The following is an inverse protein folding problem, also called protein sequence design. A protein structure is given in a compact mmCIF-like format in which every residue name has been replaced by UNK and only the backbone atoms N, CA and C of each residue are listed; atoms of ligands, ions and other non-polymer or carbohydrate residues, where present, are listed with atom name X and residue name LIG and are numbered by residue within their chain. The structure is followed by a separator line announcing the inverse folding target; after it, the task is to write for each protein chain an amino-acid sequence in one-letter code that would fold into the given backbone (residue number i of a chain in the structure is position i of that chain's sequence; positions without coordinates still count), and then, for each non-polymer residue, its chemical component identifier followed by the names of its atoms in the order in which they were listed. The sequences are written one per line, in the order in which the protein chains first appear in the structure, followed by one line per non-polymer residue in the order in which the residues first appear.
data_IF_245746118338
#
_entry.id   IF_245746118338
#
_cell.length_a   1.000
_cell.length_b   1.000
_cell.length_c   1.000
_cell.angle_alpha   90.00
_cell.angle_beta   90.00
_cell.angle_gamma   90.00
#
_symmetry.space_group_name_H-M   'P 1'
#
loop_
_entity.id
_entity.type
_entity.pdbx_description
1 polymer ?
#
# COMPACT_ATOMS: atom_id res chain seq x y z
N UNK A 1 -8.53 -4.84 31.84
CA UNK A 1 -9.95 -4.55 31.78
C UNK A 1 -9.53 -3.85 30.34
N UNK A 2 -10.34 -5.11 28.92
CA UNK A 2 -10.46 -3.81 27.92
C UNK A 2 -11.61 -2.88 27.81
N UNK A 3 -11.32 -1.98 27.10
CA UNK A 3 -12.07 -0.73 27.01
C UNK A 3 -13.04 -1.17 26.01
N UNK A 4 -14.65 -1.13 25.91
CA UNK A 4 -15.68 -1.22 25.39
C UNK A 4 -15.58 -0.10 24.17
N UNK A 5 -15.22 0.76 24.05
CA UNK A 5 -15.09 1.86 23.45
C UNK A 5 -14.10 2.47 22.61
N UNK A 6 -14.35 2.99 21.54
CA UNK A 6 -13.29 3.48 20.19
C UNK A 6 -13.26 5.09 20.50
N UNK A 7 -12.11 5.90 20.75
CA UNK A 7 -12.08 6.99 20.85
C UNK A 7 -11.23 7.87 19.42
N UNK A 8 -11.87 8.91 18.98
CA UNK A 8 -11.17 9.37 17.64
C UNK A 8 -11.26 10.53 17.84
N UNK A 9 -10.48 11.82 17.01
CA UNK A 9 -10.87 13.00 16.91
C UNK A 9 -11.68 12.86 14.94
N UNK A 10 -12.73 13.55 15.00
CA UNK A 10 -13.32 13.83 14.03
C UNK A 10 -12.98 15.05 13.95
N UNK A 11 -12.62 15.69 12.70
CA UNK A 11 -11.68 17.12 12.92
C UNK A 11 -11.19 17.51 14.12
N UNK A 12 -11.87 18.23 14.75
CA UNK A 12 -11.21 18.58 16.53
C UNK A 12 -12.43 18.34 17.31
N UNK A 13 -13.18 17.83 17.24
CA UNK A 13 -13.99 17.22 17.94
C UNK A 13 -13.39 15.74 18.70
N UNK A 14 -13.37 15.61 19.77
CA UNK A 14 -13.36 14.21 20.36
C UNK A 14 -14.77 13.24 20.49
N UNK A 15 -14.59 12.27 19.29
CA UNK A 15 -15.70 11.20 19.35
C UNK A 15 -15.43 9.98 19.97
N UNK A 16 -16.40 9.55 20.45
CA UNK A 16 -16.62 7.82 21.33
C UNK A 16 -17.70 7.12 21.12
N UNK A 17 -17.10 6.04 20.43
CA UNK A 17 -17.91 5.01 19.99
C UNK A 17 -17.81 3.46 20.42
N UNK A 18 -19.46 3.32 21.14
CA UNK A 18 -18.92 1.88 21.27
C UNK A 18 -20.20 0.78 20.70
N UNK A 19 -20.92 0.90 19.98
CA UNK A 19 -22.23 0.22 19.39
C UNK A 19 -22.76 0.75 18.22
N UNK A 20 -21.56 0.42 17.19
CA UNK A 20 -22.22 0.36 15.72
C UNK A 20 -21.30 -1.02 14.98
N UNK A 21 -21.73 -1.38 13.83
CA UNK A 21 -21.37 -2.42 13.32
C UNK A 21 -19.88 -2.22 12.86
N UNK A 22 -19.06 -3.63 13.36
CA UNK A 22 -17.94 -4.08 13.52
C UNK A 22 -17.00 -4.00 11.98
N UNK A 23 -18.23 -3.85 10.69
CA UNK A 23 -17.77 -4.12 9.29
C UNK A 23 -18.22 -2.25 8.81
N UNK A 24 -18.63 -1.28 9.69
CA UNK A 24 -18.86 0.34 9.45
C UNK A 24 -17.89 0.41 8.63
N UNK A 25 -18.36 1.48 7.43
CA UNK A 25 -16.70 1.82 7.20
C UNK A 25 -16.65 3.61 7.54
N UNK A 26 -15.65 4.04 7.40
CA UNK A 26 -15.31 4.96 7.75
C UNK A 26 -16.23 6.52 6.89
N UNK A 27 -16.43 6.31 5.95
CA UNK A 27 -17.41 6.67 4.61
C UNK A 27 -18.98 6.89 4.95
N UNK A 28 -19.34 5.12 5.32
CA UNK A 28 -20.78 5.21 5.78
C UNK A 28 -20.97 5.92 7.25
N UNK A 29 -19.54 5.58 7.75
CA UNK A 29 -19.94 6.37 9.26
C UNK A 29 -20.24 8.23 8.93
N UNK A 30 -19.40 8.93 8.38
CA UNK A 30 -19.28 10.28 7.74
C UNK A 30 -20.96 10.91 7.45
N UNK A 31 -21.18 9.50 6.35
CA UNK A 31 -22.43 10.04 5.40
C UNK A 31 -23.62 10.05 6.70
N UNK A 32 -23.88 8.88 6.84
CA UNK A 32 -25.25 8.67 7.84
C UNK A 32 -25.12 9.04 9.10
N UNK A 33 -24.21 8.87 9.64
CA UNK A 33 -24.14 9.40 11.34
C UNK A 33 -23.87 10.59 11.46
N UNK A 34 -22.90 11.61 10.70
CA UNK A 34 -22.80 12.59 10.84
C UNK A 34 -23.15 13.71 9.73
N UNK A 35 -24.22 13.09 8.38
CA UNK A 35 -24.18 13.74 7.09
C UNK A 35 -23.32 14.91 6.75
N UNK A 36 -22.07 14.48 6.66
CA UNK A 36 -20.49 14.91 6.34
C UNK A 36 -20.74 14.28 4.65
N UNK A 37 -21.43 14.66 3.84
CA UNK A 37 -21.75 14.58 2.63
C UNK A 37 -20.64 14.73 1.29
N UNK A 38 -19.88 15.73 1.65
CA UNK A 38 -18.67 16.20 1.20
C UNK A 38 -17.95 14.94 0.82
N UNK A 39 -17.46 14.06 1.30
CA UNK A 39 -16.90 12.75 1.27
C UNK A 39 -18.17 11.80 0.34
N UNK A 40 -17.38 11.32 -0.50
CA UNK A 40 -18.55 10.81 -1.75
C UNK A 40 -18.25 9.63 -1.61
N UNK A 41 -19.20 8.48 -2.13
CA UNK A 41 -18.99 7.41 -2.71
C UNK A 41 -19.07 7.01 -4.46
N UNK A 42 -17.69 6.75 -4.81
CA UNK A 42 -17.93 6.71 -6.35
C UNK A 42 -17.54 4.66 -6.49
N UNK A 43 -16.57 4.48 -6.05
CA UNK A 43 -16.45 2.84 -6.67
C UNK A 43 -16.40 1.98 -5.43
N UNK A 44 -16.47 2.11 -4.36
CA UNK A 44 -16.19 1.65 -3.20
C UNK A 44 -15.28 0.59 -3.08
N UNK A 45 -13.59 0.47 -3.38
CA UNK A 45 -12.87 -0.42 -4.19
C UNK A 45 -11.51 0.46 -3.93
N UNK A 46 -11.45 1.87 -3.05
CA UNK A 46 -10.36 2.38 -2.54
C UNK A 46 -9.58 3.52 -4.52
N UNK A 47 -9.90 2.81 -5.39
CA UNK A 47 -9.61 3.62 -6.31
C UNK A 47 -10.15 4.99 -7.15
N UNK A 48 -11.21 5.13 -6.78
CA UNK A 48 -11.29 6.58 -7.61
C UNK A 48 -11.11 7.97 -6.71
N UNK A 49 -10.88 7.63 -5.79
CA UNK A 49 -9.91 8.69 -4.51
C UNK A 49 -11.55 9.75 -3.76
N UNK A 50 -12.58 9.62 -4.87
CA UNK A 50 -13.90 10.43 -4.25
C UNK A 50 -14.58 10.45 -2.66
N UNK A 51 -14.15 9.42 -2.42
CA UNK A 51 -14.28 9.16 -0.47
C UNK A 51 -12.98 9.46 0.24
N UNK A 52 -11.77 10.11 -0.40
CA UNK A 52 -10.35 10.76 0.42
C UNK A 52 -10.77 11.61 1.38
N UNK A 53 -10.08 11.53 2.40
CA UNK A 53 -10.16 12.23 3.72
C UNK A 53 -8.84 12.37 4.14
N UNK A 54 -8.17 13.22 5.12
CA UNK A 54 -7.07 13.02 6.33
C UNK A 54 -7.02 12.73 7.20
N UNK A 55 -6.04 11.34 7.87
CA UNK A 55 -5.74 11.02 8.78
C UNK A 55 -4.68 11.78 9.56
N UNK A 56 -4.60 12.28 10.66
CA UNK A 56 -3.41 13.08 11.49
C UNK A 56 -3.25 11.86 12.38
N UNK A 57 -1.97 11.25 12.66
CA UNK A 57 -1.61 10.35 13.87
C UNK A 57 -0.71 11.17 14.76
N UNK A 58 0.07 11.39 15.53
CA UNK A 58 0.77 12.11 16.63
C UNK A 58 1.77 11.07 16.74
N UNK A 59 2.86 11.40 16.13
CA UNK A 59 4.37 11.43 15.87
C UNK A 59 5.24 11.93 16.74
N UNK A 60 5.70 11.59 17.86
CA UNK A 60 7.18 12.48 18.28
C UNK A 60 6.37 14.01 18.49
N UNK A 61 5.53 14.24 19.27
CA UNK A 61 4.84 15.55 19.76
C UNK A 61 4.48 16.41 18.12
N UNK A 62 4.45 15.83 17.11
CA UNK A 62 4.07 16.56 15.76
C UNK A 62 3.02 15.94 15.08
N UNK A 63 1.77 16.04 14.38
CA UNK A 63 0.60 15.73 13.91
C UNK A 63 1.58 15.18 12.22
N UNK A 64 1.45 13.80 11.85
CA UNK A 64 1.59 13.31 10.55
C UNK A 64 0.21 13.27 9.66
N UNK A 65 0.24 13.85 8.51
CA UNK A 65 -0.83 13.90 7.91
C UNK A 65 -0.56 12.93 6.61
N UNK A 66 -1.98 11.78 6.55
CA UNK A 66 -2.14 11.54 5.86
C UNK A 66 -3.40 10.75 4.91
N UNK A 67 -3.44 11.14 3.61
CA UNK A 67 -4.80 10.91 2.90
C UNK A 67 -4.92 9.50 2.78
N UNK A 68 -6.27 9.36 3.05
CA UNK A 68 -6.86 7.77 3.00
C UNK A 68 -8.01 7.29 2.14
N UNK A 69 -8.56 6.21 1.58
CA UNK A 69 -9.75 6.28 1.40
C UNK A 69 -10.65 5.17 2.29
N UNK A 70 -11.72 6.36 2.89
CA UNK A 70 -12.89 6.31 3.26
C UNK A 70 -13.25 5.22 3.69
N UNK A 71 -14.00 4.63 1.99
CA UNK A 71 -14.68 3.93 1.98
C UNK A 71 -14.16 1.95 1.66
N UNK A 72 -13.05 1.78 2.31
CA UNK A 72 -12.58 0.97 2.94
C UNK A 72 -11.64 0.50 3.64
N UNK A 73 -11.52 1.75 4.83
CA UNK A 73 -10.99 1.82 5.65
C UNK A 73 -12.32 1.41 6.92
N UNK A 74 -11.91 0.45 7.74
CA UNK A 74 -12.63 0.30 8.90
C UNK A 74 -12.54 1.43 9.80
N UNK A 75 -14.06 2.13 10.38
CA UNK A 75 -14.30 3.15 11.73
C UNK A 75 -13.61 3.18 12.78
N UNK A 76 -13.33 1.53 13.22
CA UNK A 76 -12.82 1.39 15.18
C UNK A 76 -11.40 1.36 14.38
N UNK A 77 -10.50 1.52 13.41
CA UNK A 77 -9.13 1.64 12.86
C UNK A 77 -9.06 2.89 12.94
N UNK A 78 -9.96 3.78 13.68
CA UNK A 78 -9.47 5.40 13.48
C UNK A 78 -8.93 5.86 15.03
N UNK A 79 -9.04 4.79 16.32
CA UNK A 79 -9.00 4.61 17.19
C UNK A 79 -7.42 5.00 17.66
N UNK A 80 -7.46 6.83 18.65
CA UNK A 80 -6.44 7.53 18.55
C UNK A 80 -5.79 8.46 17.42
N UNK A 81 -6.79 8.51 16.72
CA UNK A 81 -6.18 9.05 15.25
C UNK A 81 -7.07 10.39 15.06
N UNK A 82 -7.00 11.46 14.10
CA UNK A 82 -7.57 12.75 14.27
C UNK A 82 -8.26 12.08 12.43
N UNK A 83 -9.89 12.47 12.49
CA UNK A 83 -10.22 12.49 11.05
C UNK A 83 -10.53 13.58 10.29
N UNK A 84 -10.09 14.08 9.42
CA UNK A 84 -10.05 15.28 9.19
C UNK A 84 -10.95 15.64 7.73
N UNK A 85 -11.78 15.84 7.20
CA UNK A 85 -13.16 15.89 6.48
C UNK A 85 -13.06 17.46 5.82
N UNK A 86 -13.54 17.26 3.86
CA UNK A 86 -13.89 18.55 3.44
C UNK A 86 -14.60 20.17 4.17
N UNK A 87 -15.27 19.35 4.51
CA UNK A 87 -16.46 20.52 5.33
C UNK A 87 -15.80 21.19 6.34
N UNK A 88 -14.47 20.56 6.92
CA UNK A 88 -14.09 21.45 8.45
C UNK A 88 -12.39 22.03 7.86
N UNK A 89 -12.10 22.16 6.85
CA UNK A 89 -10.72 22.86 6.34
C UNK A 89 -11.30 24.57 6.36
N UNK A 90 -12.02 24.75 5.56
CA UNK A 90 -12.60 25.91 6.01
C UNK A 90 -13.18 26.49 7.07
N UNK A 91 -12.72 28.06 7.46
CA UNK A 91 -12.93 28.34 8.79
C UNK A 91 -13.40 29.65 8.57
N UNK A 92 -13.04 30.71 9.05
CA UNK A 92 -13.60 32.43 8.45
C UNK A 92 -13.06 32.46 7.40
N UNK A 93 -12.35 31.66 6.08
CA UNK A 93 -11.95 31.88 5.15
C UNK A 93 -12.03 30.66 4.56
N UNK A 94 -12.13 30.54 3.08
CA UNK A 94 -11.63 29.17 2.25
C UNK A 94 -9.94 28.92 2.54
N UNK A 95 -10.19 27.85 2.97
CA UNK A 95 -8.39 26.64 2.74
C UNK A 95 -7.98 27.41 1.58
N UNK A 96 -6.61 27.66 1.73
CA UNK A 96 -5.65 27.86 0.30
C UNK A 96 -5.92 27.14 -0.64
N UNK A 97 -5.91 25.74 -0.48
CA UNK A 97 -6.33 24.45 -1.59
C UNK A 97 -8.01 24.69 -1.88
N UNK A 98 -8.71 25.11 -1.23
CA UNK A 98 -10.06 25.55 -1.68
C UNK A 98 -10.24 26.95 -2.85
N UNK A 99 -9.38 27.69 -2.13
CA UNK A 99 -9.31 29.32 -3.04
C UNK A 99 -8.36 29.09 -4.29
N UNK A 100 -7.97 28.03 -4.24
CA UNK A 100 -7.20 27.86 -5.40
C UNK A 100 -7.71 27.35 -6.51
N UNK A 101 -8.11 25.82 -5.72
CA UNK A 101 -9.28 25.29 -6.74
C UNK A 101 -10.55 26.58 -7.41
N UNK A 102 -10.82 27.04 -6.71
CA UNK A 102 -12.08 28.03 -7.63
C UNK A 102 -10.96 28.47 -8.13
N UNK A 103 -10.20 29.52 -8.29
CA UNK A 103 -9.37 30.35 -9.10
C UNK A 103 -8.79 29.82 -10.30
N UNK A 104 -8.75 28.53 -10.14
CA UNK A 104 -8.08 27.65 -11.56
C UNK A 104 -8.90 27.03 -11.87
N UNK A 105 -10.31 27.09 -12.16
CA UNK A 105 -11.59 26.55 -12.42
C UNK A 105 -11.46 24.85 -12.57
N UNK A 106 -10.89 24.92 -11.52
CA UNK A 106 -10.47 23.51 -11.07
C UNK A 106 -11.57 22.03 -10.94
N UNK A 107 -12.67 22.76 -10.88
CA UNK A 107 -14.04 21.93 -10.36
C UNK A 107 -15.14 22.55 -11.74
N UNK A 108 -15.69 20.94 -12.32
CA UNK A 108 -16.89 21.17 -13.45
C UNK A 108 -18.03 20.39 -12.52
N UNK A 109 -18.08 19.00 -12.84
CA UNK A 109 -19.54 18.06 -12.13
C UNK A 109 -19.61 18.17 -10.50
N UNK A 110 -18.07 18.71 -9.60
CA UNK A 110 -17.89 18.57 -8.51
C UNK A 110 -17.75 17.32 -7.61
N UNK A 111 -18.36 16.29 -8.45
CA UNK A 111 -18.22 14.92 -8.10
C UNK A 111 -16.41 14.35 -7.42
N UNK A 112 -15.70 15.04 -7.95
CA UNK A 112 -14.42 14.40 -7.83
C UNK A 112 -13.85 15.72 -6.70
N UNK A 113 -14.36 16.49 -6.55
CA UNK A 113 -13.58 17.73 -6.42
C UNK A 113 -13.47 17.48 -4.93
N UNK A 114 -14.09 17.43 -3.89
CA UNK A 114 -14.37 17.27 -2.16
C UNK A 114 -12.63 16.30 -2.37
N UNK A 115 -12.69 15.01 -2.74
CA UNK A 115 -11.07 14.05 -2.96
C UNK A 115 -10.13 14.63 -3.19
N UNK A 116 -10.26 15.27 -4.31
CA UNK A 116 -8.96 16.52 -4.87
C UNK A 116 -8.50 17.10 -3.85
N UNK A 117 -9.47 17.71 -3.24
CA UNK A 117 -9.25 19.25 -2.38
C UNK A 117 -8.31 18.43 -0.94
N UNK A 118 -9.35 17.06 -0.33
CA UNK A 118 -8.43 16.50 0.81
C UNK A 118 -7.03 16.21 0.11
N UNK A 119 -6.55 15.36 -0.62
CA UNK A 119 -5.23 15.21 -1.32
C UNK A 119 -4.71 16.07 -1.47
N UNK A 120 -4.77 17.36 -2.30
CA UNK A 120 -4.09 18.74 -2.16
C UNK A 120 -3.94 19.18 -0.85
N UNK A 121 -4.87 18.79 0.43
CA UNK A 121 -5.00 19.54 1.67
C UNK A 121 -3.77 18.69 2.46
N UNK A 122 -3.90 17.46 1.63
CA UNK A 122 -2.67 16.48 3.02
C UNK A 122 -0.92 17.15 2.23
N UNK A 123 -1.26 17.47 0.70
CA UNK A 123 0.24 17.77 0.38
C UNK A 123 0.54 19.05 0.72
N UNK A 124 -0.54 19.85 0.69
CA UNK A 124 -0.07 21.51 2.06
C UNK A 124 0.30 21.63 3.29
N UNK A 125 -0.23 20.69 4.08
CA UNK A 125 -0.39 20.14 5.55
C UNK A 125 1.08 19.77 6.04
N UNK A 126 1.51 18.80 4.53
CA UNK A 126 2.91 18.08 4.73
C UNK A 126 3.98 18.85 3.89
N UNK A 127 3.97 20.49 3.34
CA UNK A 127 4.56 21.03 2.99
C UNK A 127 4.89 20.36 1.88
N UNK A 128 4.69 19.75 0.94
CA UNK A 128 5.20 18.86 0.03
C UNK A 128 5.20 20.14 -1.46
N UNK A 129 6.64 20.35 -2.12
CA UNK A 129 6.88 21.29 -2.95
C UNK A 129 5.99 20.65 -3.88
N UNK A 130 5.00 21.22 -4.97
CA UNK A 130 3.95 21.20 -5.81
C UNK A 130 4.52 21.30 -7.46
N UNK A 131 5.99 20.03 -7.79
CA UNK A 131 6.76 19.78 -8.66
C UNK A 131 5.50 18.61 -9.47
N UNK A 132 5.74 18.69 -10.83
CA UNK A 132 4.93 17.86 -11.43
C UNK A 132 5.28 16.71 -11.10
N UNK A 133 6.35 15.85 -10.67
CA UNK A 133 6.25 14.59 -10.23
C UNK A 133 5.74 14.41 -9.05
N UNK A 134 5.50 15.34 -8.07
CA UNK A 134 5.12 15.24 -6.82
C UNK A 134 3.07 15.56 -6.92
N UNK A 135 2.78 16.43 -7.81
CA UNK A 135 1.57 16.28 -8.15
C UNK A 135 0.86 15.26 -8.68
N UNK A 136 1.58 14.49 -9.92
CA UNK A 136 1.17 13.31 -10.77
C UNK A 136 0.88 12.18 -9.49
N UNK A 137 1.97 12.03 -8.23
CA UNK A 137 1.63 11.09 -7.07
C UNK A 137 1.05 11.09 -6.05
N UNK A 138 0.40 12.72 -5.95
CA UNK A 138 -0.52 13.14 -4.57
C UNK A 138 -1.75 12.90 -5.68
N UNK A 139 -1.78 12.86 -6.71
CA UNK A 139 -3.49 12.89 -7.47
C UNK A 139 -3.23 11.26 -8.41
N UNK A 140 -2.57 10.45 -8.43
CA UNK A 140 -2.81 9.16 -8.53
C UNK A 140 -3.68 8.34 -8.45
N UNK A 141 -4.68 8.61 -7.10
CA UNK A 141 -5.38 7.81 -6.24
C UNK A 141 -6.82 8.70 -6.80
N UNK A 142 -6.69 10.09 -7.72
CA UNK A 142 -8.23 10.97 -7.67
C UNK A 142 -8.47 10.95 -8.99
N UNK A 143 -9.10 10.39 -9.49
CA UNK A 143 -9.99 10.33 -10.69
C UNK A 143 -11.16 11.12 -10.87
N UNK A 144 -10.92 12.44 -12.52
CA UNK A 144 -11.65 13.12 -12.96
C UNK A 144 -12.10 12.84 -14.30
N UNK A 145 -13.16 12.63 -14.45
CA UNK A 145 -13.29 12.39 -15.82
C UNK A 145 -14.04 14.27 -16.71
N UNK A 146 -14.03 15.57 -16.36
CA UNK A 146 -14.33 16.26 -16.78
C UNK A 146 -13.60 17.07 -17.46
N UNK A 147 -12.28 17.55 -16.09
CA UNK A 147 -11.50 18.91 -16.26
C UNK A 147 -10.18 18.69 -17.20
N UNK A 148 -10.17 17.43 -17.46
CA UNK A 148 -8.34 17.29 -17.99
C UNK A 148 -7.69 17.13 -17.26
N UNK A 149 -7.66 17.42 -15.80
CA UNK A 149 -6.71 17.73 -14.84
C UNK A 149 -5.88 18.85 -15.28
N UNK A 150 -5.83 19.48 -16.05
CA UNK A 150 -4.51 20.60 -16.23
C UNK A 150 -5.21 21.64 -15.11
N UNK A 151 -6.59 22.23 -14.78
CA UNK A 151 -7.23 23.11 -14.16
C UNK A 151 -6.91 22.48 -12.57
N UNK A 152 -6.84 21.36 -12.66
CA UNK A 152 -6.51 20.78 -10.89
C UNK A 152 -4.81 20.98 -10.95
N UNK A 153 -4.03 20.38 -11.49
CA UNK A 153 -2.59 21.10 -11.49
C UNK A 153 -2.44 22.39 -11.37
N UNK A 154 -2.62 23.41 -11.90
CA UNK A 154 -2.41 24.58 -12.07
C UNK A 154 -2.80 25.28 -10.34
N UNK A 155 -4.17 24.52 -10.14
CA UNK A 155 -5.41 24.98 -8.19
C UNK A 155 -3.47 24.39 -7.77
N UNK A 156 -3.37 23.11 -7.51
CA UNK A 156 -2.20 23.02 -6.69
C UNK A 156 -1.19 23.22 -6.98
N UNK A 157 -0.32 23.92 -7.71
CA UNK A 157 0.70 24.97 -8.00
C UNK A 157 0.54 25.98 -7.20
N UNK A 158 -0.33 26.79 -7.53
CA UNK A 158 -1.06 27.92 -6.75
C UNK A 158 -1.18 27.98 -5.36
N UNK A 159 -1.59 27.07 -5.03
CA UNK A 159 -2.06 26.59 -3.46
C UNK A 159 -1.42 27.53 -2.33
N UNK A 160 -0.44 27.74 -2.32
CA UNK A 160 1.01 28.05 -1.40
C UNK A 160 0.84 29.51 -1.40
N UNK A 161 0.37 30.12 -2.52
CA UNK A 161 -0.27 31.54 -2.59
C UNK A 161 -1.17 32.46 -2.22
N UNK A 162 -1.72 31.85 -1.34
CA UNK A 162 -2.69 32.13 -0.43
C UNK A 162 -2.74 31.91 0.97
N UNK A 163 -3.21 32.65 1.45
CA UNK A 163 -2.83 32.83 3.20
C UNK A 163 -3.64 32.16 3.74
N UNK A 164 -3.33 31.31 4.22
CA UNK A 164 -4.33 30.28 5.34
C UNK A 164 -4.56 30.93 6.84
N UNK A 165 -5.43 30.49 7.27
CA UNK A 165 -6.02 30.46 8.97
C UNK A 165 -4.83 29.58 9.31
N UNK A 166 -4.49 29.74 10.69
CA UNK A 166 -3.80 28.63 11.42
C UNK A 166 -4.90 27.66 12.01
N UNK A 167 -4.58 26.63 11.83
CA UNK A 167 -5.50 25.62 12.88
C UNK A 167 -4.47 25.56 14.13
N UNK A 168 -5.33 25.39 14.91
CA UNK A 168 -5.06 24.87 16.47
C UNK A 168 -3.93 23.22 16.92
N UNK A 169 -2.76 23.24 15.98
CA UNK A 169 -2.70 21.89 15.96
C UNK A 169 -2.05 21.62 17.51
N UNK A 170 -2.15 22.30 18.65
CA UNK A 170 -2.02 22.61 20.09
C UNK A 170 -3.04 21.37 20.42
N UNK A 171 -4.35 22.10 20.43
CA UNK A 171 -5.59 21.64 20.72
C UNK A 171 -5.37 20.14 20.60
N UNK A 172 -5.26 20.05 19.51
CA UNK A 172 -5.77 18.37 18.49
C UNK A 172 -4.15 17.59 19.31
N UNK A 173 -3.20 18.13 19.50
CA UNK A 173 -2.42 17.22 20.18
C UNK A 173 -2.52 17.01 21.68
N UNK A 174 -2.99 18.07 22.38
CA UNK A 174 -3.78 17.73 23.53
C UNK A 174 -4.74 16.35 23.47
N UNK A 175 -5.57 16.98 22.58
CA UNK A 175 -6.73 16.07 22.93
C UNK A 175 -6.41 14.33 22.22
N UNK A 176 -5.46 14.32 21.20
CA UNK A 176 -5.27 12.95 20.96
C UNK A 176 -4.26 12.43 21.97
N UNK A 177 -2.96 13.29 22.94
CA UNK A 177 -2.75 12.41 23.96
C UNK A 177 -3.58 12.15 25.30
N UNK A 178 -4.38 13.00 24.84
CA UNK A 178 -5.58 11.95 26.29
C UNK A 178 -6.27 10.98 25.72
N UNK A 179 -6.20 10.22 24.58
CA UNK A 179 -7.25 8.84 24.13
C UNK A 179 -6.05 7.95 24.50
N UNK A 180 -6.55 6.98 25.54
CA UNK A 180 -5.58 6.06 26.14
C UNK A 180 -5.64 4.88 24.71
N UNK A 181 -4.30 4.89 24.88
CA UNK A 181 -3.99 3.40 23.69
C UNK A 181 -3.99 2.16 25.13
N UNK A 182 -5.22 1.28 24.90
CA UNK A 182 -5.42 0.64 25.88
C UNK A 182 -5.63 -0.84 24.73
N UNK A 183 -5.62 -2.22 25.22
CA UNK A 183 -6.42 -3.20 24.15
C UNK A 183 -8.04 -3.13 24.42
N UNK A 184 -8.85 -2.71 23.30
CA UNK A 184 -9.89 -2.78 23.05
C UNK A 184 -10.48 -3.59 22.21
N UNK A 185 -11.48 -4.10 22.96
CA UNK A 185 -12.29 -5.41 21.98
C UNK A 185 -14.09 -4.23 22.12
N UNK A 186 -14.33 -4.20 20.79
CA UNK A 186 -15.76 -3.73 20.55
C UNK A 186 -16.74 -5.34 19.92
N UNK A 187 -17.45 -5.13 20.48
CA UNK A 187 -18.91 -6.24 20.14
C UNK A 187 -19.96 -5.84 19.69
N UNK A 188 -20.63 -6.29 18.39
CA UNK A 188 -21.56 -5.70 18.50
C UNK A 188 -22.56 -7.26 17.66
N UNK A 189 -23.44 -8.07 18.26
CA UNK A 189 -24.19 -8.69 17.70
C UNK A 189 -23.05 -10.34 17.92
N UNK A 190 -23.01 -10.75 16.86
CA UNK A 190 -21.90 -12.01 16.88
C UNK A 190 -20.53 -11.65 16.48
N UNK A 191 -20.33 -10.07 16.11
CA UNK A 191 -18.96 -9.84 15.57
C UNK A 191 -18.30 -9.33 16.32
N UNK A 192 -16.99 -8.78 16.40
CA UNK A 192 -16.00 -8.57 17.36
C UNK A 192 -14.72 -7.87 16.42
N UNK A 193 -14.69 -6.66 16.82
CA UNK A 193 -13.25 -5.84 16.36
C UNK A 193 -11.89 -6.03 17.57
N UNK A 194 -10.49 -6.05 17.51
CA UNK A 194 -10.19 -6.34 18.16
C UNK A 194 -9.14 -5.75 18.02
N UNK A 195 -8.23 -4.77 18.85
CA UNK A 195 -7.23 -3.40 18.76
C UNK A 195 -6.17 -3.83 20.00
N UNK A 196 -5.24 -4.25 19.68
CA UNK A 196 -4.18 -4.87 20.61
C UNK A 196 -2.74 -4.23 20.32
N UNK A 197 -2.58 -3.00 20.94
CA UNK A 197 -0.93 -2.57 20.93
C UNK A 197 0.09 -2.85 21.70
N UNK A 198 0.07 -4.33 21.94
CA UNK A 198 1.23 -5.56 22.13
C UNK A 198 1.10 -6.74 21.13
N UNK A 199 2.11 -7.29 21.36
CA UNK A 199 2.07 -8.70 20.13
C UNK A 199 1.39 -9.80 21.26
N UNK A 200 1.80 -9.75 22.42
CA UNK A 200 1.50 -11.05 23.25
C UNK A 200 -0.12 -10.94 23.46
N UNK A 201 -0.42 -9.54 23.62
CA UNK A 201 -2.26 -9.92 24.17
C UNK A 201 -3.18 -10.02 22.59
N UNK A 202 -2.80 -9.56 21.76
CA UNK A 202 -2.59 -10.00 20.31
C UNK A 202 -3.07 -11.20 20.28
N UNK A 203 -1.65 -12.00 20.45
CA UNK A 203 -1.30 -13.42 20.05
C UNK A 203 -2.17 -14.80 21.03
N UNK A 204 -2.79 -13.90 22.52
CA UNK A 204 -3.29 -14.79 23.44
C UNK A 204 -5.23 -14.51 23.19
N UNK A 205 -5.31 -13.69 22.51
CA UNK A 205 -6.58 -13.79 22.00
C UNK A 205 -6.81 -14.39 20.63
N UNK A 206 -6.03 -13.71 19.52
CA UNK A 206 -6.41 -14.63 18.13
C UNK A 206 -5.74 -16.19 18.21
N UNK A 207 -5.03 -16.97 19.32
CA UNK A 207 -5.30 -18.10 19.59
C UNK A 207 -6.21 -18.85 19.80
N UNK A 208 -7.50 -18.45 20.61
CA UNK A 208 -8.56 -18.58 21.00
C UNK A 208 -9.59 -18.22 19.96
N UNK A 209 -9.08 -17.80 18.72
CA UNK A 209 -11.15 -17.05 18.19
C UNK A 209 -10.48 -18.04 16.57
N UNK A 210 -10.76 -18.84 16.22
CA UNK A 210 -11.36 -18.93 14.99
C UNK A 210 -12.04 -18.28 14.41
N UNK A 211 -12.11 -18.38 12.69
CA UNK A 211 -12.55 -16.84 11.73
C UNK A 211 -12.08 -15.67 11.95
N UNK A 212 -10.66 -15.95 12.26
CA UNK A 212 -10.46 -13.96 12.27
C UNK A 212 -9.84 -13.74 11.35
N UNK A 213 -10.38 -12.21 10.98
CA UNK A 213 -9.73 -11.58 9.86
C UNK A 213 -8.58 -10.90 10.41
N UNK A 214 -7.22 -10.43 9.58
CA UNK A 214 -6.02 -10.15 10.14
C UNK A 214 -6.23 -8.74 9.66
N UNK A 215 -6.25 -7.55 9.87
CA UNK A 215 -6.75 -6.42 9.18
C UNK A 215 -5.65 -5.15 9.75
N UNK A 216 -4.91 -4.76 8.26
CA UNK A 216 -3.86 -3.67 8.98
C UNK A 216 -4.26 -2.39 7.76
N UNK A 217 -4.52 -1.85 6.24
CA UNK A 217 -5.40 -0.96 5.82
C UNK A 217 -6.56 -1.11 5.16
N UNK A 218 -7.03 -2.49 5.17
CA UNK A 218 -8.16 -2.93 4.66
C UNK A 218 -7.94 -3.19 3.25
N UNK A 219 -7.10 -2.94 2.29
CA UNK A 219 -6.75 -2.37 1.17
C UNK A 219 -7.31 -3.76 0.04
N UNK A 220 -7.46 -5.05 0.55
CA UNK A 220 -8.12 -6.14 0.07
C UNK A 220 -8.89 -6.83 0.83
N UNK A 221 -8.89 -6.86 1.99
CA UNK A 221 -9.79 -7.34 3.20
C UNK A 221 -11.29 -6.91 3.07
N UNK A 222 -11.13 -5.23 2.73
CA UNK A 222 -12.54 -4.87 3.22
C UNK A 222 -13.39 -4.75 1.69
N UNK A 223 -12.69 -5.07 0.66
CA UNK A 223 -13.33 -5.12 -0.84
C UNK A 223 -14.69 -6.66 -0.72
N UNK A 224 -13.94 -7.96 0.64
CA UNK A 224 -15.11 -8.75 1.04
C UNK A 224 -16.49 -8.32 1.55
N UNK A 225 -16.77 -7.00 2.49
CA UNK A 225 -17.32 -6.31 2.61
C UNK A 225 -18.06 -5.20 2.05
N UNK A 226 -17.28 -4.48 1.22
CA UNK A 226 -17.93 -2.95 0.11
C UNK A 226 -18.55 -3.79 -0.93
N UNK A 227 -17.66 -5.03 -1.68
CA UNK A 227 -18.05 -5.49 -3.41
C UNK A 227 -18.69 -6.74 -2.45
N UNK A 228 -18.67 -7.66 -2.37
CA UNK A 228 -19.13 -9.00 -1.88
C UNK A 228 -19.95 -8.83 -1.23
N UNK A 229 -20.29 -8.08 -0.35
CA UNK A 229 -21.76 -7.74 1.11
C UNK A 229 -21.59 -9.04 1.92
N UNK A 230 -20.21 -9.07 2.05
CA UNK A 230 -19.66 -10.05 3.73
C UNK A 230 -19.93 -9.59 4.96
N UNK A 231 -20.09 -10.13 5.65
CA UNK A 231 -19.95 -9.60 7.42
C UNK A 231 -18.88 -10.49 7.74
N UNK A 232 -17.84 -9.56 8.08
CA UNK A 232 -16.33 -10.13 8.58
C UNK A 232 -16.74 -9.87 10.05
N UNK A 233 -17.21 -11.57 10.89
CA UNK A 233 -17.21 -11.90 12.32
C UNK A 233 -16.05 -11.01 13.58
N UNK A 234 -14.50 -11.67 13.24
CA UNK A 234 -14.15 -11.56 14.40
C UNK A 234 -12.63 -10.48 13.36
N UNK A 235 -12.98 -9.49 13.62
CA UNK A 235 -11.53 -8.67 12.89
C UNK A 235 -10.28 -7.90 14.22
N UNK A 236 -9.30 -8.45 13.69
CA UNK A 236 -7.75 -7.99 14.39
C UNK A 236 -7.20 -7.04 13.86
N UNK A 237 -6.86 -5.86 14.24
CA UNK A 237 -6.72 -4.44 13.96
C UNK A 237 -5.00 -4.68 14.09
N UNK A 238 -4.78 -4.93 12.88
CA UNK A 238 -2.90 -4.41 13.26
C UNK A 238 -1.72 -3.38 13.04
N UNK A 239 -2.60 -2.67 12.61
CA UNK A 239 -2.12 -1.43 12.18
C UNK A 239 -1.50 -0.41 13.67
N UNK A 240 -2.36 -0.74 15.16
CA UNK A 240 -1.92 0.30 16.21
C UNK A 240 -0.86 -0.52 16.55
N UNK A 241 -0.75 -1.83 16.13
CA UNK A 241 0.81 -2.60 17.14
C UNK A 241 1.76 -2.15 16.85
N UNK A 242 2.57 -1.94 17.89
CA UNK A 242 3.82 -1.18 17.95
C UNK A 242 5.02 -2.19 17.60
N UNK A 243 4.83 -3.48 17.60
CA UNK A 243 5.87 -4.51 17.63
C UNK A 243 5.54 -5.22 16.31
N UNK A 244 4.40 -4.98 15.52
CA UNK A 244 4.67 -5.02 13.63
C UNK A 244 4.42 -3.91 12.95
N UNK A 245 4.93 -2.49 13.32
CA UNK A 245 4.89 -1.39 12.91
C UNK A 245 6.18 -0.75 13.02
N UNK A 246 7.43 -1.50 12.36
CA UNK A 246 8.78 -0.54 12.12
C UNK A 246 9.36 -1.11 11.28
N UNK A 247 11.07 -0.30 11.03
CA UNK A 247 11.65 -0.46 10.05
C UNK A 247 13.49 -0.50 10.80
N UNK A 248 13.66 -1.45 10.85
CA UNK A 248 15.15 -1.68 11.50
C UNK A 248 16.07 -2.19 10.64
N UNK A 249 17.03 -1.42 9.97
CA UNK A 249 18.69 -2.15 9.48
C UNK A 249 19.66 -2.61 11.06
N UNK A 250 19.87 -4.23 10.32
CA UNK A 250 20.38 -4.79 11.61
C UNK A 250 21.23 -6.01 10.58
N UNK A 251 22.78 -6.47 10.66
CA UNK A 251 23.52 -7.43 10.35
C UNK A 251 23.25 -7.69 8.88
N UNK A 252 23.10 -6.63 7.90
CA UNK A 252 23.17 -6.63 6.45
C UNK A 252 21.58 -6.91 6.16
N UNK A 253 20.57 -6.87 7.02
CA UNK A 253 19.21 -6.57 6.78
C UNK A 253 18.53 -5.87 7.03
N UNK A 254 17.61 -6.01 6.05
CA UNK A 254 16.01 -4.49 6.54
C UNK A 254 15.30 -5.33 7.15
N UNK A 255 15.12 -5.32 7.93
CA UNK A 255 13.84 -5.94 8.90
C UNK A 255 12.54 -5.01 9.33
N UNK A 256 11.87 -5.31 9.07
CA UNK A 256 10.14 -4.49 8.32
C UNK A 256 9.00 -5.20 9.01
N UNK A 257 8.54 -4.86 9.92
CA UNK A 257 6.93 -5.17 11.05
C UNK A 257 6.19 -5.27 9.88
N UNK A 258 5.10 -5.95 10.09
CA UNK A 258 4.04 -6.91 8.57
C UNK A 258 3.38 -5.41 8.51
N UNK A 259 2.88 -4.78 9.33
CA UNK A 259 1.75 -3.54 9.60
C UNK A 259 1.96 -2.32 9.08
N UNK A 260 3.86 -2.41 9.12
CA UNK A 260 4.45 -1.18 8.53
C UNK A 260 4.08 -0.79 7.06
N UNK A 261 3.28 0.22 6.85
CA UNK A 261 2.59 1.30 5.64
C UNK A 261 4.09 1.01 5.16
N UNK A 262 3.46 1.40 3.49
CA UNK A 262 4.53 0.89 2.44
C UNK A 262 5.18 2.65 1.74
N UNK A 263 4.15 3.26 2.10
CA UNK A 263 4.95 4.65 1.79
C UNK A 263 6.18 5.00 3.39
N UNK A 264 5.76 4.42 4.76
CA UNK A 264 6.87 4.76 5.45
C UNK A 264 8.05 3.78 5.48
N UNK A 265 8.36 2.89 4.57
CA UNK A 265 9.34 2.29 3.67
C UNK A 265 9.94 2.54 2.73
N UNK A 266 9.23 3.26 1.64
CA UNK A 266 9.69 4.43 0.53
C UNK A 266 11.26 4.63 0.60
N UNK A 267 11.21 5.72 1.90
CA UNK A 267 12.49 6.73 1.78
C UNK A 267 13.85 6.08 2.40
N UNK A 268 13.84 4.35 2.54
CA UNK A 268 14.65 3.76 3.17
C UNK A 268 15.21 2.87 2.11
N UNK A 269 13.86 2.49 0.81
CA UNK A 269 14.05 1.58 -0.06
C UNK A 269 14.94 2.33 -1.05
N UNK A 270 14.82 3.43 -1.48
CA UNK A 270 15.43 4.71 -1.87
C UNK A 270 16.88 4.67 -1.96
N UNK A 271 17.31 4.38 -0.59
CA UNK A 271 18.88 4.26 0.02
C UNK A 271 19.33 2.79 -0.91
N UNK A 272 18.79 1.56 -0.72
CA UNK A 272 19.14 0.46 -0.49
C UNK A 272 18.82 0.07 -2.33
N UNK A 273 17.69 0.19 -2.19
CA UNK A 273 17.24 -0.59 -3.52
C UNK A 273 15.95 0.41 -4.71
N UNK A 274 16.74 1.25 -4.97
CA UNK A 274 16.29 2.67 -5.78
C UNK A 274 14.98 1.93 -6.78
N UNK A 275 14.94 1.04 -7.66
CA UNK A 275 14.62 0.19 -8.60
C UNK A 275 13.05 -0.37 -7.78
N UNK A 276 13.13 -0.77 -6.68
CA UNK A 276 12.06 -1.33 -5.81
C UNK A 276 11.20 -0.07 -5.18
N UNK A 277 12.11 1.20 -4.97
CA UNK A 277 11.26 2.37 -4.39
C UNK A 277 10.62 2.65 -5.59
N UNK A 278 11.45 3.05 -6.14
CA UNK A 278 10.34 3.30 -7.92
C UNK A 278 9.25 2.65 -8.05
N UNK A 279 9.29 1.05 -8.13
CA UNK A 279 8.11 0.06 -8.16
C UNK A 279 7.32 0.07 -7.17
N UNK A 280 7.19 0.80 -6.39
CA UNK A 280 6.43 0.98 -4.99
C UNK A 280 5.51 2.46 -5.25
N UNK A 281 6.13 3.24 -5.55
CA UNK A 281 5.10 4.67 -5.70
C UNK A 281 4.08 4.17 -7.35
N UNK A 282 4.74 3.17 -7.62
CA UNK A 282 3.31 2.66 -8.37
C UNK A 282 2.39 1.58 -8.25
N UNK A 283 3.45 1.30 -6.92
CA UNK A 283 1.78 0.56 -6.23
C UNK A 283 0.26 1.31 -5.33
N UNK A 284 -0.22 0.95 -6.17
CA UNK A 284 -1.64 1.57 -5.72
C UNK A 284 -1.29 3.16 -5.84
N UNK A 285 -2.83 4.03 -5.27
CA UNK A 285 -2.18 5.29 -5.52
C UNK A 285 -1.94 6.01 -3.67
N UNK A 286 -1.67 7.20 -3.79
CA UNK A 286 -0.77 7.76 -2.45
C UNK A 286 -2.08 7.45 -0.89
N UNK A 287 -2.81 7.01 -1.13
CA UNK A 287 -4.16 6.61 0.00
C UNK A 287 -4.16 5.30 0.43
N UNK A 288 -3.74 4.40 -1.02
CA UNK A 288 -3.47 2.93 -0.70
C UNK A 288 -2.20 2.78 -0.10
N UNK A 289 -0.93 3.20 -0.84
CA UNK A 289 0.56 3.63 -0.06
C UNK A 289 0.73 3.46 1.48
N UNK A 290 -0.38 4.61 2.18
CA UNK A 290 -0.25 5.68 3.31
C UNK A 290 -1.01 4.09 4.12
N UNK A 291 -1.68 2.87 3.70
CA UNK A 291 -2.79 2.03 4.68
C UNK A 291 -2.04 0.30 4.63
N UNK A 292 -2.10 0.02 2.91
CA UNK A 292 -1.28 -0.84 2.49
C UNK A 292 0.14 -1.45 3.50
N UNK A 293 0.87 -2.31 3.44
CA UNK A 293 1.48 -3.00 4.19
C UNK A 293 2.15 -4.00 3.76
N UNK A 294 3.73 -4.25 3.81
CA UNK A 294 3.98 -5.73 3.32
C UNK A 294 3.40 -6.92 3.39
N UNK A 295 3.45 -7.27 4.83
CA UNK A 295 3.17 -8.08 5.69
C UNK A 295 1.64 -8.55 4.84
N UNK A 296 0.86 -7.40 4.84
CA UNK A 296 -0.73 -7.80 3.71
C UNK A 296 -0.34 -8.08 2.67
N UNK A 297 -0.10 -7.38 1.67
CA UNK A 297 0.31 -7.72 0.81
C UNK A 297 1.12 -9.50 0.25
N UNK A 298 1.40 -9.77 1.15
CA UNK A 298 2.00 -11.46 1.13
C UNK A 298 1.05 -12.06 2.17
N UNK A 299 0.18 -11.71 3.03
CA UNK A 299 -0.84 -12.32 3.62
C UNK A 299 -1.90 -12.50 2.35
N UNK A 300 -2.26 -11.52 1.70
CA UNK A 300 -3.07 -11.80 0.75
C UNK A 300 -3.07 -12.94 -0.45
N UNK A 301 -1.99 -13.14 -0.33
CA UNK A 301 -1.20 -14.06 -1.37
C UNK A 301 -1.61 -13.87 -2.79
N UNK A 302 -1.43 -12.40 -3.23
CA UNK A 302 -2.34 -12.14 -4.70
C UNK A 302 -1.25 -12.75 -5.83
N UNK A 303 -1.58 -13.42 -6.72
CA UNK A 303 -0.41 -14.06 -7.84
C UNK A 303 -0.49 -13.08 -8.91
N UNK A 304 -0.84 -11.52 -8.20
CA UNK A 304 -0.38 -10.26 -8.97
C UNK A 304 0.32 -9.31 -7.91
N UNK A 305 -0.05 -9.45 -6.76
CA UNK A 305 1.30 -8.69 -5.85
C UNK A 305 2.60 -8.42 -6.35
N UNK A 306 2.67 -7.23 -6.66
CA UNK A 306 3.63 -6.65 -6.93
C UNK A 306 5.20 -6.42 -6.14
N UNK A 307 4.79 -6.68 -4.61
CA UNK A 307 6.39 -6.72 -3.46
C UNK A 307 7.01 -8.00 -3.88
N UNK A 308 5.84 -9.24 -4.47
CA UNK A 308 5.70 -10.52 -4.05
C UNK A 308 7.08 -11.45 -4.70
N UNK A 309 7.44 -10.75 -5.95
CA UNK A 309 8.43 -11.22 -6.80
C UNK A 309 9.65 -10.79 -6.59
N UNK A 310 9.59 -9.01 -5.94
CA UNK A 310 10.82 -8.67 -5.67
C UNK A 310 11.75 -9.15 -4.66
N UNK A 311 10.53 -9.40 -3.33
CA UNK A 311 11.02 -10.47 -2.38
C UNK A 311 11.82 -11.10 -2.38
N UNK A 312 11.00 -12.58 -3.07
CA UNK A 312 11.25 -13.39 -3.80
C UNK A 312 12.76 -13.48 -4.55
N UNK A 313 13.22 -12.51 -5.20
CA UNK A 313 14.33 -12.08 -5.92
C UNK A 313 15.35 -11.91 -5.36
N UNK A 314 15.18 -11.17 -4.02
CA UNK A 314 16.10 -10.72 -3.07
C UNK A 314 16.03 -11.70 -1.59
N UNK A 315 15.72 -12.67 -2.23
CA UNK A 315 15.85 -14.15 -1.00
C UNK A 315 15.11 -13.42 0.47
N UNK A 316 14.41 -12.97 0.60
CA UNK A 316 13.60 -12.52 1.61
C UNK A 316 13.01 -14.23 2.62
N UNK A 317 13.02 -13.32 4.16
CA UNK A 317 12.65 -14.17 4.66
C UNK A 317 11.49 -13.71 5.51
N UNK A 318 10.22 -14.60 6.13
CA UNK A 318 9.17 -14.25 6.90
C UNK A 318 9.45 -14.71 8.29
N UNK A 319 9.22 -13.76 9.23
CA UNK A 319 9.29 -14.00 10.82
C UNK A 319 7.70 -14.93 11.09
N UNK A 320 7.43 -15.74 11.18
CA UNK A 320 5.93 -16.21 11.67
C UNK A 320 5.63 -16.43 13.19
N UNK A 321 4.78 -15.73 13.48
CA UNK A 321 4.39 -15.90 15.31
C UNK A 321 3.16 -16.71 15.35
N UNK A 322 3.13 -17.52 15.94
CA UNK A 322 2.30 -18.16 16.55
C UNK A 322 2.91 -19.33 18.01
N UNK A 323 2.10 -20.33 18.23
CA UNK A 323 2.73 -20.89 19.66
C UNK A 323 3.92 -20.83 19.37
N UNK A 324 4.58 -20.85 18.35
CA UNK A 324 6.31 -21.37 18.21
C UNK A 324 6.39 -19.60 17.17
N UNK A 325 7.79 -19.53 17.27
CA UNK A 325 7.99 -18.72 16.00
C UNK A 325 8.72 -19.83 14.81
N UNK A 326 8.58 -19.20 13.68
CA UNK A 326 9.84 -20.08 12.67
C UNK A 326 9.92 -18.57 11.45
N UNK A 327 11.04 -19.22 10.78
CA UNK A 327 11.41 -17.83 10.09
C UNK A 327 11.61 -19.04 8.92
N UNK A 328 10.43 -18.83 7.28
CA UNK A 328 10.51 -19.43 6.22
C UNK A 328 11.36 -18.28 5.02
N UNK A 329 12.05 -18.77 4.34
CA UNK A 329 12.02 -18.39 2.95
C UNK A 329 10.71 -18.05 2.20
N UNK A 330 10.67 -16.48 1.90
CA UNK A 330 9.45 -16.21 1.20
C UNK A 330 8.64 -16.83 -0.14
N UNK A 331 9.92 -17.65 -1.17
CA UNK A 331 9.72 -18.18 -2.10
C UNK A 331 9.28 -19.93 -1.40
N UNK A 332 9.16 -20.38 -0.83
CA UNK A 332 8.61 -21.66 0.04
C UNK A 332 7.15 -21.13 0.54
N UNK A 333 6.79 -19.59 0.80
CA UNK A 333 5.55 -19.93 1.50
C UNK A 333 4.48 -19.95 0.66
N UNK A 334 4.16 -19.96 -0.57
CA UNK A 334 2.88 -19.81 -1.16
C UNK A 334 2.75 -21.43 -2.19
N UNK A 335 1.76 -21.73 -2.15
CA UNK A 335 1.06 -23.17 -2.00
C UNK A 335 0.29 -23.18 -3.49
N UNK A 336 -0.35 -22.47 -3.82
CA UNK A 336 -1.60 -22.88 -5.25
C UNK A 336 -1.77 -20.92 -4.85
N UNK A 337 -2.79 -21.13 -5.37
CA UNK A 337 -3.61 -19.28 -5.54
C UNK A 337 -4.26 -19.16 -4.20
N UNK A 338 -3.78 -18.07 -3.87
CA UNK A 338 -4.43 -17.22 -2.46
C UNK A 338 -4.10 -18.21 -1.64
N UNK A 339 -3.25 -19.61 -1.51
CA UNK A 339 -2.94 -20.80 -0.80
C UNK A 339 -1.38 -20.47 0.06
N UNK A 340 -1.55 -20.33 1.27
CA UNK A 340 0.30 -20.04 1.88
C UNK A 340 0.00 -21.36 3.28
N UNK A 341 1.60 -20.96 3.16
CA UNK A 341 1.98 -22.08 4.56
C UNK A 341 1.50 -21.16 5.83
N UNK A 342 0.72 -20.07 5.90
CA UNK A 342 0.21 -19.45 7.12
C UNK A 342 -0.61 -20.65 7.88
N UNK A 343 -0.36 -20.88 8.93
CA UNK A 343 -1.84 -21.97 9.68
C UNK A 343 -2.82 -20.69 10.46
N UNK A 344 -3.68 -21.53 10.84
CA UNK A 344 -5.05 -20.79 11.92
C UNK A 344 -3.97 -20.14 12.82
N UNK A 345 -3.85 -19.14 13.47
CA UNK A 345 -3.71 -18.50 14.70
C UNK A 345 -2.08 -18.23 14.62
N UNK A 346 -1.59 -17.91 12.86
CA UNK A 346 -0.49 -17.99 13.06
C UNK A 346 -0.87 -16.59 12.29
N UNK A 347 0.75 -15.34 12.66
CA UNK A 347 0.48 -13.92 12.21
C UNK A 347 1.74 -13.90 11.26
N UNK A 348 2.11 -12.98 10.10
CA UNK A 348 3.12 -12.89 9.92
C UNK A 348 3.67 -11.72 10.53
N UNK A 349 4.82 -11.77 11.70
CA UNK A 349 5.41 -10.68 12.07
C UNK A 349 6.35 -9.77 11.80
N UNK A 350 7.19 -10.31 10.78
CA UNK A 350 8.79 -9.57 9.97
C UNK A 350 8.96 -9.93 8.92
N UNK A 351 9.14 -8.69 8.24
CA UNK A 351 9.87 -9.42 6.77
C UNK A 351 10.94 -9.29 6.81
N UNK A 352 11.84 -10.36 6.02
CA UNK A 352 12.96 -9.71 7.03
C UNK A 352 13.77 -9.69 5.47
N UNK A 353 14.62 -8.83 4.67
CA UNK A 353 14.84 -8.36 3.12
C UNK A 353 16.62 -8.11 3.62
N UNK A 354 17.46 -9.39 3.24
CA UNK A 354 19.03 -9.10 2.45
C UNK A 354 18.97 -7.61 2.03
N UNK A 355 20.45 -6.81 2.60
CA UNK A 355 20.58 -6.17 1.39
C UNK A 355 22.44 -6.43 0.63
N UNK A 356 22.09 -6.36 -0.74
CA UNK A 356 22.87 -6.72 -1.59
C UNK A 356 24.02 -5.50 -1.69
N UNK A 357 25.19 -5.57 -1.25
CA UNK A 357 25.94 -4.34 -2.40
C UNK A 357 26.39 -4.77 -4.22
N UNK A 358 26.57 -5.38 -3.91
CA UNK A 358 27.05 -5.82 -5.53
C UNK A 358 26.11 -6.69 -6.27
N UNK A 359 25.13 -6.39 -5.83
CA UNK A 359 23.95 -7.24 -7.06
C UNK A 359 23.24 -5.95 -7.71
N UNK A 360 22.79 -6.42 -9.10
CA UNK A 360 22.04 -5.42 -9.49
C UNK A 360 20.46 -6.00 -9.27
N UNK A 361 19.74 -4.89 -8.91
CA UNK A 361 18.18 -5.64 -8.70
C UNK A 361 17.65 -4.70 -10.21
N UNK A 362 16.60 -5.49 -10.97
CA UNK A 362 15.73 -4.47 -11.51
C UNK A 362 14.34 -5.22 -11.37
N UNK A 363 13.36 -3.98 -11.42
CA UNK A 363 11.78 -4.59 -11.04
C UNK A 363 11.18 -3.42 -12.43
N UNK A 364 10.63 -4.36 -12.57
CA UNK A 364 9.85 -4.21 -14.32
C UNK A 364 7.94 -4.55 -13.91
N UNK A 365 7.49 -3.47 -14.12
CA UNK A 365 5.87 -3.65 -13.73
C UNK A 365 5.44 -3.13 -14.68
N UNK A 366 4.75 -4.28 -15.39
CA UNK A 366 3.82 -3.61 -16.77
C UNK A 366 2.85 -3.55 -16.57
N UNK A 367 1.68 -2.64 -16.87
CA UNK A 367 0.24 -2.02 -16.51
C UNK A 367 -0.27 -1.61 -17.88
N UNK A 368 -1.54 -1.75 -17.92
CA UNK A 368 -2.51 -0.70 -19.11
C UNK A 368 -2.07 0.76 -18.33
N UNK A 369 -1.80 1.31 -17.73
CA UNK A 369 -1.93 2.65 -16.60
C UNK A 369 -0.26 2.94 -16.51
N UNK A 370 0.08 3.83 -16.20
CA UNK A 370 1.15 4.04 -15.30
C UNK A 370 0.94 3.73 -13.69
N UNK A 371 0.01 4.33 -13.14
CA UNK A 371 -0.59 4.51 -11.75
C UNK A 371 -1.69 3.81 -11.64
N UNK A 372 -1.64 3.69 -10.33
CA UNK A 372 -3.26 2.75 -9.84
C UNK A 372 -3.64 2.18 -10.74
N UNK A 373 -2.87 0.99 -10.52
CA UNK A 373 -3.08 -0.42 -12.12
C UNK A 373 -2.63 -1.43 -11.51
N UNK A 374 -3.29 -2.25 -12.14
CA UNK A 374 -2.77 -3.90 -11.80
C UNK A 374 -1.86 -4.57 -12.46
N UNK A 375 -0.88 -4.76 -12.22
CA UNK A 375 0.52 -5.37 -13.40
C UNK A 375 -0.04 -6.88 -13.98
N UNK A 376 0.37 -6.41 -15.59
CA UNK A 376 -0.43 -7.58 -17.07
C UNK A 376 0.90 -8.15 -16.26
N UNK A 377 2.15 -8.01 -16.49
CA UNK A 377 2.87 -9.35 -16.00
C UNK A 377 3.87 -7.87 -15.02
N UNK A 378 4.28 -8.78 -14.45
CA UNK A 378 5.69 -8.53 -13.22
C UNK A 378 7.08 -9.23 -13.03
N UNK A 379 8.01 -8.53 -13.38
CA UNK A 379 9.49 -9.34 -13.38
C UNK A 379 10.57 -8.52 -11.97
N UNK A 380 11.42 -9.56 -11.25
CA UNK A 380 12.05 -9.06 -10.14
C UNK A 380 13.09 -9.60 -11.41
N UNK A 381 14.32 -9.51 -11.36
CA UNK A 381 15.73 -9.69 -11.54
C UNK A 381 16.93 -9.21 -10.37
N UNK A 382 17.58 -10.03 -9.78
CA UNK A 382 18.11 -10.12 -9.04
C UNK A 382 19.82 -10.45 -9.33
N UNK A 383 20.78 -10.21 -9.95
CA UNK A 383 21.66 -10.36 -10.66
C UNK A 383 23.70 -9.61 -10.24
N UNK A 384 24.31 -10.77 -9.89
CA UNK A 384 25.49 -10.16 -10.07
C UNK A 384 26.95 -10.69 -11.01
N UNK A 385 26.95 -9.45 -12.17
CA UNK A 385 27.64 -9.59 -12.83
C UNK A 385 28.81 -9.14 -12.65
N UNK A 386 29.93 -10.21 -12.76
CA UNK A 386 31.62 -9.99 -12.63
C UNK A 386 32.05 -10.13 -14.24
N UNK A 387 32.90 -9.25 -14.57
CA UNK A 387 33.56 -9.41 -15.65
C UNK A 387 32.50 -10.15 -17.07
N UNK A 388 32.03 -9.33 -17.30
CA UNK A 388 30.60 -9.94 -17.97
C UNK A 388 30.29 -11.22 -18.22
N UNK A 389 30.47 -11.89 -17.05
CA UNK A 389 30.16 -13.50 -16.51
C UNK A 389 28.76 -13.24 -15.46
N UNK A 390 27.73 -13.99 -15.43
CA UNK A 390 26.99 -13.98 -14.31
C UNK A 390 26.68 -14.65 -13.75
N UNK A 391 27.46 -14.32 -12.50
CA UNK A 391 27.80 -15.53 -11.18
C UNK A 391 26.59 -15.36 -10.27
N UNK A 392 25.75 -14.92 -10.53
CA UNK A 392 24.07 -15.12 -9.69
C UNK A 392 23.57 -14.38 -10.33
N UNK A 393 22.11 -14.81 -10.73
CA UNK A 393 21.10 -14.66 -11.16
C UNK A 393 19.94 -15.09 -10.64
N UNK A 394 18.83 -14.16 -10.12
CA UNK A 394 17.41 -15.10 -9.73
C UNK A 394 16.36 -14.05 -10.44
N UNK A 395 15.40 -14.78 -11.04
CA UNK A 395 14.65 -14.64 -11.93
C UNK A 395 13.04 -15.04 -11.58
N UNK A 396 12.60 -13.37 -11.16
CA UNK A 396 10.86 -14.19 -10.36
C UNK A 396 9.46 -13.27 -11.18
N UNK A 397 8.30 -13.71 -11.36
CA UNK A 397 7.11 -13.48 -11.99
C UNK A 397 5.92 -13.39 -11.61
N UNK A 398 5.57 -12.42 -11.45
CA UNK A 398 4.25 -12.29 -11.18
C UNK A 398 3.02 -12.26 -12.49
N UNK A 399 2.21 -12.66 -12.19
CA UNK A 399 0.78 -12.37 -13.81
C UNK A 399 1.40 -13.57 -14.50
N UNK A 400 1.99 -14.68 -14.76
CA UNK A 400 2.74 -15.52 -15.30
C UNK A 400 1.89 -16.80 -15.06
N UNK A 401 1.87 -17.26 -13.23
CA UNK A 401 1.02 -18.10 -12.83
C UNK A 401 0.42 -17.56 -11.73
N UNK A 402 -0.06 -19.03 -11.43
CA UNK A 402 -1.26 -18.84 -10.29
C UNK A 402 -0.34 -18.28 -8.91
N UNK A 403 0.88 -18.59 -8.50
CA UNK A 403 1.57 -17.57 -7.51
C UNK A 403 3.49 -16.91 -8.47
N UNK A 404 3.79 -16.18 -7.71
CA UNK A 404 5.04 -16.09 -7.91
C UNK A 404 5.62 -16.90 -7.92
N UNK A 405 6.26 -16.87 -9.54
CA UNK A 405 6.85 -18.00 -9.57
C UNK A 405 8.67 -17.65 -10.18
N UNK A 406 9.54 -18.23 -9.75
CA UNK A 406 10.75 -18.50 -10.09
C UNK A 406 11.02 -18.96 -11.91
N UNK A 407 11.62 -18.34 -12.39
CA UNK A 407 12.00 -18.72 -13.73
C UNK A 407 13.10 -19.50 -13.36
N UNK A 408 13.06 -20.78 -12.97
CA UNK A 408 14.32 -21.78 -12.61
C UNK A 408 15.29 -22.09 -14.24
N UNK A 409 13.90 -22.54 -14.98
CA UNK A 409 15.17 -22.98 -16.31
C UNK A 409 16.00 -22.12 -16.67
N UNK A 410 15.31 -20.68 -16.87
CA UNK A 410 15.93 -20.04 -17.96
C UNK A 410 17.16 -19.59 -16.35
N UNK A 411 17.66 -19.18 -15.16
CA UNK A 411 18.33 -18.59 -14.50
C UNK A 411 19.46 -19.57 -14.39
N UNK A 412 18.82 -21.33 -14.36
CA UNK A 412 20.22 -22.17 -14.04
C UNK A 412 20.91 -22.50 -15.82
N UNK A 413 19.99 -22.04 -16.97
CA UNK A 413 20.90 -22.00 -17.84
C UNK A 413 21.76 -20.36 -18.23
N UNK A 414 21.18 -19.54 -17.59
CA UNK A 414 22.56 -18.12 -17.91
C UNK A 414 23.14 -18.00 -16.86
N UNK A 415 23.45 -19.14 -15.61
CA UNK A 415 23.86 -19.31 -14.45
C UNK A 415 25.45 -19.71 -15.75
N UNK A 416 26.68 -18.73 -14.84
CA UNK A 416 27.96 -18.38 -15.29
C UNK A 416 28.20 -18.57 -16.88
N UNK A 417 27.00 -18.09 -17.47
CA UNK A 417 26.97 -17.17 -19.07
C UNK A 417 27.72 -16.35 -19.42
N UNK A 418 28.14 -15.62 -20.65
CA UNK A 418 28.92 -14.62 -20.85
C UNK A 418 26.98 -13.94 -20.62
N UNK A 419 27.31 -12.52 -20.67
CA UNK A 419 26.06 -11.63 -19.99
C UNK A 419 26.15 -11.14 -21.67
N UNK A 420 25.67 -11.64 -22.40
CA UNK A 420 25.47 -11.09 -23.63
C UNK A 420 23.96 -11.43 -25.01
N UNK A 421 23.91 -11.08 -25.88
CA UNK A 421 22.45 -10.82 -26.32
C UNK A 421 22.59 -12.75 -26.61
N UNK A 422 23.28 -13.38 -27.12
CA UNK A 422 22.89 -15.27 -27.75
C UNK A 422 22.62 -15.47 -26.29
N UNK A 423 23.08 -15.29 -25.42
CA UNK A 423 22.45 -16.40 -24.39
C UNK A 423 21.23 -15.79 -23.80
N UNK A 424 20.54 -14.41 -23.61
CA UNK A 424 19.56 -13.45 -23.54
C UNK A 424 18.52 -14.19 -24.33
N UNK A 425 18.80 -14.05 -25.62
CA UNK A 425 18.08 -14.93 -26.56
C UNK A 425 17.70 -16.21 -26.45
N UNK A 426 18.55 -17.05 -26.01
CA UNK A 426 17.85 -18.27 -25.72
C UNK A 426 17.59 -18.59 -24.26
N UNK A 427 17.37 -17.54 -23.45
CA UNK A 427 16.86 -17.57 -22.50
C UNK A 427 15.41 -17.02 -22.74
N UNK A 428 15.21 -15.86 -23.68
CA UNK A 428 13.75 -15.89 -24.03
C UNK A 428 12.96 -17.02 -24.58
N UNK A 429 13.88 -18.15 -25.25
CA UNK A 429 12.71 -18.98 -25.46
C UNK A 429 12.87 -20.20 -24.60
N UNK A 430 13.70 -20.30 -23.59
CA UNK A 430 13.38 -21.22 -22.22
C UNK A 430 12.56 -20.45 -21.55
N UNK A 431 12.18 -19.48 -21.07
CA UNK A 431 10.81 -18.46 -20.87
C UNK A 431 9.75 -18.65 -20.95
N UNK A 432 9.74 -18.74 -21.88
CA UNK A 432 8.20 -19.03 -23.13
C UNK A 432 7.98 -20.38 -23.30
N UNK A 433 8.51 -21.05 -22.88
CA UNK A 433 8.66 -22.62 -22.64
C UNK A 433 8.00 -23.09 -21.09
N UNK A 434 8.69 -22.22 -20.11
CA UNK A 434 8.56 -22.23 -18.53
C UNK A 434 7.13 -21.99 -18.01
N UNK A 435 6.32 -20.93 -19.22
CA UNK A 435 5.24 -20.29 -18.00
C UNK A 435 4.55 -20.33 -19.14
N UNK A 436 2.61 -20.96 -18.43
CA UNK A 436 2.03 -21.12 -19.29
C UNK A 436 1.29 -19.74 -18.60
N UNK A 437 0.91 -18.81 -19.04
CA UNK A 437 -0.23 -17.72 -18.55
C UNK A 437 -1.49 -17.94 -19.20
N UNK A 438 -2.46 -17.31 -18.44
CA UNK A 438 -3.60 -17.45 -18.97
C UNK A 438 -4.21 -15.71 -19.71
N UNK A 439 -5.28 -16.32 -20.03
CA UNK A 439 -6.12 -15.11 -20.64
C UNK A 439 -7.08 -14.44 -19.93
N UNK A 440 -7.09 -13.15 -19.62
CA UNK A 440 -8.06 -12.03 -18.58
C UNK A 440 -8.15 -10.97 -19.29
N UNK A 441 -9.09 -9.94 -18.11
CA UNK A 441 -9.31 -8.66 -18.99
C UNK A 441 -8.58 -8.07 -18.77
N UNK A 442 -6.96 -8.21 -18.07
CA UNK A 442 -5.85 -7.11 -17.91
C UNK A 442 -5.04 -7.69 -19.64
N UNK A 443 -4.93 -8.63 -19.90
CA UNK A 443 -3.91 -9.12 -20.81
C UNK A 443 -4.14 -10.53 -21.58
N UNK A 444 -3.94 -11.07 -23.03
CA UNK A 444 -3.88 -12.32 -23.24
C UNK A 444 -2.71 -12.94 -22.96
N UNK A 445 -2.84 -14.04 -22.91
CA UNK A 445 -1.80 -15.54 -22.72
C UNK A 445 -0.36 -15.11 -23.39
N UNK A 446 -0.53 -14.73 -25.33
CA UNK A 446 0.09 -14.05 -26.15
C UNK A 446 1.15 -12.78 -25.45
N UNK A 447 0.47 -11.97 -25.16
CA UNK A 447 1.03 -10.52 -24.67
C UNK A 447 1.99 -10.86 -23.59
N UNK A 448 1.34 -11.67 -22.72
CA UNK A 448 1.99 -12.01 -21.21
C UNK A 448 3.47 -12.45 -21.68
N UNK A 449 3.39 -13.75 -22.48
CA UNK A 449 4.48 -14.76 -22.79
C UNK A 449 5.87 -13.44 -24.12
N UNK A 450 4.97 -12.81 -24.59
CA UNK A 450 6.09 -11.87 -25.59
C UNK A 450 6.90 -10.84 -24.57
N UNK A 451 5.41 -10.21 -23.66
CA UNK A 451 6.19 -9.15 -22.56
C UNK A 451 7.59 -9.99 -21.48
N UNK A 452 7.20 -11.29 -21.62
CA UNK A 452 8.23 -12.27 -20.22
C UNK A 452 9.28 -11.48 -21.27
N UNK A 453 9.72 -11.98 -22.41
CA UNK A 453 10.91 -12.36 -23.02
C UNK A 453 11.22 -10.79 -23.62
N UNK A 454 10.64 -9.78 -23.77
CA UNK A 454 11.11 -8.71 -23.57
C UNK A 454 11.61 -8.16 -23.21
N UNK A 455 11.37 -8.00 -21.48
CA UNK A 455 11.85 -7.85 -20.07
C UNK A 455 13.39 -8.41 -19.74
N UNK A 456 13.84 -9.75 -20.46
CA UNK A 456 15.29 -9.83 -20.10
C UNK A 456 15.98 -9.42 -21.36
N UNK A 457 15.55 -8.92 -22.50
CA UNK A 457 16.36 -7.66 -23.53
C UNK A 457 16.23 -6.61 -23.00
N UNK A 458 15.26 -6.20 -22.18
CA UNK A 458 15.22 -4.82 -21.63
C UNK A 458 16.54 -4.70 -20.42
N UNK A 459 16.37 -6.18 -19.32
CA UNK A 459 17.41 -6.53 -18.82
C UNK A 459 19.17 -6.01 -19.62
N UNK A 460 19.36 -6.68 -20.25
CA UNK A 460 20.29 -6.65 -21.01
C UNK A 460 20.73 -4.84 -21.62
N UNK A 461 19.63 -4.47 -22.14
CA UNK A 461 19.93 -3.54 -22.94
C UNK A 461 20.31 -2.36 -21.96
N UNK A 462 19.68 -2.57 -20.42
CA UNK A 462 19.89 -1.23 -19.94
C UNK A 462 21.58 -1.11 -18.67
N UNK A 463 21.75 -2.75 -18.88
CA UNK A 463 22.86 -2.95 -18.32
C UNK A 463 24.17 -2.56 -19.32
N UNK A 464 23.96 -2.60 -20.41
CA UNK A 464 24.87 -2.38 -21.11
C UNK A 464 25.05 -0.80 -21.55
N UNK A 465 24.01 0.06 -21.06
CA UNK A 465 23.90 1.39 -21.20
C UNK A 465 23.37 1.79 -22.88
N UNK A 466 22.51 0.99 -22.68
CA UNK A 466 21.59 1.36 -24.45
C UNK A 466 20.50 1.74 -23.71
N UNK A 467 20.19 3.39 -24.28
CA UNK A 467 18.86 3.42 -23.52
C UNK A 467 17.34 3.00 -24.28
N UNK A 468 17.20 2.32 -23.15
CA UNK A 468 15.78 1.40 -23.46
C UNK A 468 14.92 1.86 -22.33
N UNK A 469 15.09 2.99 -22.19
CA UNK A 469 13.78 3.61 -20.83
C UNK A 469 12.52 3.98 -21.39
N UNK A 470 11.37 3.48 -21.11
CA UNK A 470 10.04 4.40 -21.73
C UNK A 470 9.83 5.47 -21.32
N UNK A 471 10.73 5.99 -20.38
CA UNK A 471 10.34 6.81 -19.21
C UNK A 471 11.87 7.52 -18.29
#
# INVERSE_FOLDING_TARGET
MSRARVDFLLNEEKISIKDLDTNTTVLNYLRNNHELTGTKEGCASGDCGACTAVVGELKENKISYKSINTCITFLYSLHGKQLITVEHIQKNKLHPVQQSMIDSDGSQCGFCTPGIIMSMYNMYENKIKPTEENIDKFLSGNLCRCTGYLPIKNAIKNMHSYKSDKFSKSKVIRLLKSIKKTDIVIKKNDSKFFIHYNLNSLIKDYQKITNAHLLVGGTDLALEVTKKRKDLKNIFYLGSNKDLNYIKNKNNNLHIGSATPINDILPILENIYPTFAKMFERYGSEQIRNTASLGGNIGSASPIGDSLPVLIALNSKILIQGKVKKTLLLDNYFLSYRKTKLKPNEIIKEIIIPIYKKNILKCYKISKRIDDDISSVFMAINARIEKNIIKEIKIVCGGLAETPKIAEKAQKFLLNKIFNEENINEAKKIIKKEFDPIDDMRASKNYRTKISQNLLERFLNENNKTKSTLY
#
